data_IF_111310830116
#
_entry.id   IF_111310830116
#
_cell.length_a   1.000
_cell.length_b   1.000
_cell.length_c   1.000
_cell.angle_alpha   90.00
_cell.angle_beta   90.00
_cell.angle_gamma   90.00
#
_symmetry.space_group_name_H-M   'P 1'
#
loop_
_entity.id
_entity.type
_entity.pdbx_description
1 polymer ?
#
# COMPACT_ATOMS: atom_id res chain seq x y z
N UNK A 1 12.73 4.23 -17.34
CA UNK A 1 12.37 3.36 -16.13
C UNK A 1 11.13 3.89 -16.06
N UNK A 2 10.28 3.04 -15.31
CA UNK A 2 9.01 2.58 -15.27
C UNK A 2 8.70 2.51 -13.84
N UNK A 3 8.25 3.84 -12.97
CA UNK A 3 7.77 3.74 -11.58
C UNK A 3 6.49 3.53 -11.17
N UNK A 4 6.70 2.97 -9.81
CA UNK A 4 5.00 2.86 -9.41
C UNK A 4 4.73 3.49 -7.93
N UNK A 5 3.67 4.12 -7.72
CA UNK A 5 3.84 5.07 -6.35
C UNK A 5 2.61 3.86 -5.02
N UNK A 6 3.45 3.52 -4.01
CA UNK A 6 2.49 2.68 -3.74
C UNK A 6 1.70 3.47 -2.79
N UNK A 7 0.18 3.14 -2.54
CA UNK A 7 -0.71 4.32 -1.20
C UNK A 7 -0.98 2.92 -0.54
N UNK A 8 -0.93 3.06 0.68
CA UNK A 8 -0.75 2.63 1.96
C UNK A 8 -1.80 2.43 2.88
N UNK A 9 -3.18 2.32 2.66
CA UNK A 9 -4.20 3.03 3.63
C UNK A 9 -5.20 2.70 4.71
N UNK A 10 -4.85 2.77 5.58
CA UNK A 10 -5.62 2.17 6.87
C UNK A 10 -4.71 1.00 7.48
N UNK A 11 -5.12 0.32 8.70
CA UNK A 11 -4.40 -0.77 9.44
C UNK A 11 -4.11 -2.11 8.15
N UNK A 12 -5.02 -2.18 7.65
CA UNK A 12 -5.10 -3.67 6.50
C UNK A 12 -3.94 -3.39 5.26
N UNK A 13 -4.07 -1.81 5.03
CA UNK A 13 -3.10 -1.81 4.14
C UNK A 13 -1.89 -1.74 4.03
N UNK A 14 -1.83 -1.08 5.29
CA UNK A 14 -0.25 -0.55 5.74
C UNK A 14 0.21 -2.37 6.18
N UNK A 15 -0.19 -3.17 6.94
CA UNK A 15 0.03 -4.55 7.37
C UNK A 15 0.65 -5.67 6.04
N UNK A 16 -0.02 -5.43 5.33
CA UNK A 16 -0.31 -6.02 3.75
C UNK A 16 0.98 -5.72 2.96
N UNK A 17 1.10 -4.41 2.88
CA UNK A 17 2.46 -3.52 2.23
C UNK A 17 3.39 -3.72 3.04
N UNK A 18 3.58 -3.96 4.20
CA UNK A 18 4.91 -4.37 5.50
C UNK A 18 5.30 -5.60 4.77
N UNK A 19 4.67 -6.49 4.49
CA UNK A 19 4.84 -7.61 3.80
C UNK A 19 5.51 -7.67 2.28
N UNK A 20 4.51 -6.46 1.58
CA UNK A 20 4.91 -6.88 0.71
C UNK A 20 6.41 -5.95 0.68
N UNK A 21 6.63 -5.42 0.97
CA UNK A 21 8.25 -4.66 1.13
C UNK A 21 9.09 -5.37 1.65
N UNK A 22 8.70 -6.32 2.79
CA UNK A 22 10.02 -7.35 2.95
C UNK A 22 10.54 -8.28 1.92
N UNK A 23 9.03 -8.66 1.52
CA UNK A 23 9.38 -9.48 0.22
C UNK A 23 10.13 -9.16 -1.06
N UNK A 24 9.90 -7.51 -1.28
CA UNK A 24 10.51 -6.67 -2.62
C UNK A 24 11.80 -6.35 -2.05
N UNK A 25 12.39 -6.26 -1.32
CA UNK A 25 13.50 -6.60 -0.69
C UNK A 25 14.18 -7.30 -0.58
N UNK A 26 13.68 -8.63 -0.11
CA UNK A 26 14.61 -9.91 -0.45
C UNK A 26 14.71 -10.09 -1.32
N UNK A 27 13.91 -10.23 -2.57
CA UNK A 27 13.63 -10.79 -3.79
C UNK A 27 14.46 -9.75 -4.69
N UNK A 28 14.69 -8.70 -4.56
CA UNK A 28 15.44 -7.79 -5.27
C UNK A 28 16.76 -7.57 -4.84
N UNK A 29 17.31 -8.59 -2.89
CA UNK A 29 18.55 -8.66 -2.92
C UNK A 29 19.29 -10.02 -3.18
N UNK A 30 18.01 -11.12 -3.56
CA UNK A 30 18.45 -12.27 -4.57
C UNK A 30 18.79 -12.29 -5.73
N UNK A 31 18.50 -11.15 -6.28
CA UNK A 31 18.33 -11.26 -8.32
C UNK A 31 19.41 -10.15 -8.20
N UNK A 32 20.08 -9.12 -7.55
CA UNK A 32 21.17 -8.39 -7.68
C UNK A 32 22.69 -8.90 -7.68
N UNK A 33 23.05 -9.76 -9.14
CA UNK A 33 24.50 -10.27 -9.15
C UNK A 33 25.08 -9.08 -9.70
N UNK A 34 25.18 -7.53 -9.99
CA UNK A 34 25.80 -6.35 -9.99
C UNK A 34 25.51 -5.26 -9.60
N UNK A 35 26.22 -4.02 -9.21
CA UNK A 35 25.62 -2.76 -8.42
C UNK A 35 25.35 -1.99 -9.72
N UNK A 36 24.73 -2.28 -11.08
CA UNK A 36 24.08 -1.02 -11.83
C UNK A 36 22.60 -1.53 -11.42
N UNK A 37 21.85 -0.50 -10.80
CA UNK A 37 20.63 -0.41 -10.68
C UNK A 37 19.62 -1.35 -11.89
N UNK A 38 19.21 -2.27 -10.86
CA UNK A 38 18.00 -3.14 -11.90
C UNK A 38 17.29 -2.22 -12.38
N UNK A 39 16.57 -2.12 -13.73
CA UNK A 39 15.38 -1.53 -14.00
C UNK A 39 14.41 -1.24 -12.88
N UNK A 40 14.26 -2.76 -12.75
CA UNK A 40 13.25 -3.61 -11.63
C UNK A 40 13.09 -3.00 -10.09
N UNK A 41 14.51 -2.26 -10.01
CA UNK A 41 14.72 -1.92 -8.51
C UNK A 41 14.17 -0.58 -8.25
N UNK A 42 14.36 0.20 -9.47
CA UNK A 42 13.64 2.14 -9.58
C UNK A 42 12.49 2.31 -9.62
N UNK A 43 11.79 1.05 -9.87
CA UNK A 43 10.55 0.70 -10.25
C UNK A 43 9.70 0.63 -9.06
N UNK A 44 10.07 0.24 -7.70
CA UNK A 44 9.70 0.40 -6.52
C UNK A 44 10.46 1.28 -5.61
N UNK A 45 11.84 1.70 -5.47
CA UNK A 45 12.75 2.46 -4.82
C UNK A 45 13.40 3.24 -5.25
N UNK A 46 14.20 4.16 -4.53
CA UNK A 46 14.68 5.33 -4.58
C UNK A 46 16.01 5.24 -4.04
N UNK A 47 17.23 5.48 -5.07
CA UNK A 47 18.60 5.33 -4.47
C UNK A 47 18.99 5.97 -3.93
N UNK A 48 18.64 6.32 -2.81
CA UNK A 48 18.67 8.06 -2.19
C UNK A 48 20.83 8.22 -1.82
N UNK A 49 21.15 9.82 -1.84
CA UNK A 49 22.41 10.42 -2.06
C UNK A 49 22.88 9.87 -0.63
N UNK A 50 23.58 9.26 -0.54
CA UNK A 50 24.71 9.14 0.22
C UNK A 50 25.00 10.51 1.39
N UNK A 51 24.35 11.70 0.97
CA UNK A 51 24.70 13.14 1.49
C UNK A 51 23.92 13.47 2.68
N UNK A 52 23.39 12.37 3.77
CA UNK A 52 22.38 12.39 4.61
C UNK A 52 22.92 11.64 5.76
N UNK A 53 22.38 12.53 7.16
CA UNK A 53 23.56 11.83 8.83
C UNK A 53 22.41 10.44 8.50
N UNK A 54 23.85 9.52 8.29
CA UNK A 54 23.61 7.50 8.08
C UNK A 54 21.97 7.32 7.91
N UNK A 55 21.97 7.57 6.62
CA UNK A 55 20.42 6.57 6.48
C UNK A 55 20.58 5.42 6.30
N UNK A 56 19.75 5.32 7.44
CA UNK A 56 19.44 3.71 7.81
C UNK A 56 18.97 2.63 6.70
N UNK A 57 20.26 2.23 5.73
CA UNK A 57 20.11 1.79 4.33
C UNK A 57 18.96 0.75 4.59
N UNK A 58 18.08 0.24 4.11
CA UNK A 58 17.28 -0.81 3.90
C UNK A 58 17.03 -1.78 2.81
N UNK A 59 18.76 -2.05 2.16
CA UNK A 59 19.01 -2.90 1.50
C UNK A 59 20.07 -3.68 1.56
N UNK A 60 20.16 -4.64 1.11
CA UNK A 60 21.69 -5.38 1.29
C UNK A 60 22.12 -6.02 -0.56
N UNK A 61 23.37 -4.99 -0.76
CA UNK A 61 23.61 -5.55 -2.04
C UNK A 61 25.31 -5.97 -1.55
N UNK A 62 25.67 -7.42 -1.73
CA UNK A 62 26.84 -7.74 -1.43
C UNK A 62 27.53 -7.71 -0.06
N UNK A 63 26.72 -8.09 0.51
CA UNK A 63 26.61 -7.27 2.34
C UNK A 63 26.99 -6.16 2.62
N UNK A 64 26.59 -4.70 1.48
CA UNK A 64 26.66 -3.23 1.48
C UNK A 64 25.59 -3.06 1.67
N UNK A 65 24.72 -1.84 2.73
CA UNK A 65 23.72 -1.31 3.02
C UNK A 65 23.52 -0.28 1.82
N UNK A 66 22.29 -0.56 0.75
CA UNK A 66 21.59 0.44 0.43
C UNK A 66 21.17 1.54 0.53
N UNK A 67 21.56 2.74 0.32
CA UNK A 67 20.39 3.74 1.14
C UNK A 67 18.98 3.87 0.31
N UNK A 68 18.19 2.62 0.26
CA UNK A 68 17.09 2.62 -0.41
C UNK A 68 15.80 3.20 0.66
N UNK A 69 14.82 3.88 -0.61
CA UNK A 69 13.47 4.68 -0.12
C UNK A 69 12.59 4.22 -0.66
N UNK A 70 11.11 3.16 -0.56
CA UNK A 70 9.77 3.28 -0.61
C UNK A 70 9.58 4.29 -1.11
N UNK A 71 9.11 4.10 -2.93
CA UNK A 71 7.92 4.85 -3.52
C UNK A 71 6.75 4.58 -2.81
N UNK A 72 6.42 5.03 -1.94
CA UNK A 72 5.23 4.94 -1.37
C UNK A 72 5.02 5.98 -0.13
N UNK A 73 2.90 6.10 -0.13
CA UNK A 73 2.50 6.54 0.82
C UNK A 73 1.79 5.98 1.23
N UNK A 74 2.52 6.26 3.00
CA UNK A 74 1.67 5.97 3.96
C UNK A 74 0.40 6.88 4.66
N UNK A 75 -0.67 6.26 5.20
CA UNK A 75 -1.76 7.16 5.51
C UNK A 75 -2.34 5.89 7.01
N UNK A 76 -2.84 6.48 7.48
CA UNK A 76 -3.27 5.62 8.99
C UNK A 76 -4.13 6.93 9.54
N UNK A 77 -5.04 6.64 9.74
CA UNK A 77 -5.81 7.88 10.88
C UNK A 77 -5.90 7.32 12.48
N UNK A 78 -4.85 6.24 12.56
CA UNK A 78 -4.35 5.87 13.70
C UNK A 78 -2.87 5.45 14.15
N UNK A 79 -2.46 6.18 15.04
CA UNK A 79 -0.69 5.96 15.24
C UNK A 79 0.18 5.33 15.64
N UNK A 80 -1.02 4.03 15.95
CA UNK A 80 -0.17 2.83 16.34
C UNK A 80 0.44 2.17 15.07
N UNK A 81 -0.17 1.69 14.24
CA UNK A 81 0.37 0.91 12.66
C UNK A 81 1.61 1.64 12.23
N UNK A 82 2.02 2.99 12.31
CA UNK A 82 2.64 3.52 11.59
C UNK A 82 3.70 3.80 12.83
N UNK A 83 3.47 4.31 13.81
CA UNK A 83 4.66 3.78 15.10
C UNK A 83 5.47 2.27 15.20
N UNK A 84 4.90 1.07 15.03
CA UNK A 84 5.24 0.13 15.06
C UNK A 84 6.11 -0.08 13.74
N UNK A 85 5.62 0.49 12.83
CA UNK A 85 6.20 0.31 11.70
C UNK A 85 7.53 1.20 11.47
N UNK A 86 7.71 2.04 11.78
CA UNK A 86 8.88 3.11 12.20
C UNK A 86 9.89 2.36 13.32
N UNK A 87 9.40 1.94 14.21
CA UNK A 87 10.19 1.12 15.15
C UNK A 87 10.63 -0.27 14.23
N UNK A 88 9.69 -0.61 13.35
CA UNK A 88 10.70 -2.03 12.91
C UNK A 88 11.95 -2.09 12.29
N UNK A 89 11.95 -3.01 11.39
CA UNK A 89 13.42 -3.31 10.18
C UNK A 89 12.72 -2.32 9.01
N UNK A 90 11.68 -2.13 8.89
CA UNK A 90 11.71 -1.41 7.75
C UNK A 90 11.64 0.37 8.13
N UNK A 91 11.83 0.62 9.24
CA UNK A 91 11.66 2.03 9.80
C UNK A 91 12.31 3.05 8.69
N UNK A 92 13.55 2.58 8.60
CA UNK A 92 14.48 3.64 6.83
C UNK A 92 14.15 3.64 5.97
N UNK A 93 13.35 2.45 5.72
CA UNK A 93 12.67 2.53 3.76
C UNK A 93 12.20 3.32 3.68
N UNK A 94 10.82 3.90 4.45
CA UNK A 94 9.98 5.13 4.31
C UNK A 94 10.82 6.52 4.83
N UNK A 95 9.89 7.29 3.59
CA UNK A 95 10.30 8.86 4.51
C UNK A 95 9.09 9.09 5.24
N UNK A 96 9.26 9.87 5.97
CA UNK A 96 8.61 10.29 7.28
C UNK A 96 7.46 11.16 6.82
N UNK A 97 7.99 12.35 5.77
CA UNK A 97 7.73 13.36 4.91
C UNK A 97 6.35 12.64 3.90
N UNK A 98 6.61 11.30 3.62
CA UNK A 98 5.17 10.49 3.09
C UNK A 98 4.16 10.38 3.70
N UNK A 99 4.13 10.13 5.06
CA UNK A 99 3.41 9.23 6.13
C UNK A 99 2.31 10.40 6.52
N UNK A 100 1.43 10.05 6.58
CA UNK A 100 -0.06 10.76 7.10
C UNK A 100 -0.25 10.01 8.03
N UNK A 101 -0.51 10.49 9.26
CA UNK A 101 -1.16 9.85 10.78
C UNK A 101 -2.03 10.83 11.50
N UNK A 102 -3.22 10.38 11.95
CA UNK A 102 -3.81 11.54 12.89
C UNK A 102 -4.07 10.30 13.94
N UNK A 103 -4.59 10.68 15.26
CA UNK A 103 -4.86 10.22 16.26
C UNK A 103 -6.88 9.85 16.66
N UNK A 104 -7.29 10.04 15.37
CA UNK A 104 -8.79 10.30 15.41
C UNK A 104 -9.23 9.00 14.19
N UNK A 105 -9.37 7.66 14.47
CA UNK A 105 -9.44 6.71 13.69
C UNK A 105 -11.17 7.54 12.81
N UNK A 106 -11.26 6.59 11.68
CA UNK A 106 -12.20 6.65 11.03
C UNK A 106 -13.76 5.81 11.50
N UNK A 107 -13.00 5.13 12.80
CA UNK A 107 -14.88 4.35 13.86
C UNK A 107 -15.00 3.07 13.02
N UNK A 108 -14.38 2.83 11.89
CA UNK A 108 -15.31 1.82 10.82
C UNK A 108 -16.32 2.48 10.35
N UNK A 109 -16.24 3.89 10.11
CA UNK A 109 -17.22 4.14 9.06
C UNK A 109 -16.66 5.32 8.18
N UNK A 110 -17.34 4.15 6.69
CA UNK A 110 -17.26 5.48 5.62
C UNK A 110 -17.05 6.65 5.31
N UNK A 111 -18.33 6.88 5.44
CA UNK A 111 -18.31 8.67 5.13
C UNK A 111 -17.51 9.04 6.45
N UNK A 112 -16.95 8.91 7.32
CA UNK A 112 -16.11 9.63 8.44
C UNK A 112 -14.87 9.50 7.39
N UNK A 113 -14.23 8.62 6.95
CA UNK A 113 -13.08 8.28 5.93
C UNK A 113 -13.26 9.21 4.99
N UNK A 114 -14.09 9.22 3.80
CA UNK A 114 -14.38 9.80 2.51
C UNK A 114 -14.52 11.35 2.63
N UNK A 115 -15.98 11.87 3.53
CA UNK A 115 -16.81 12.92 3.43
C UNK A 115 -16.35 13.85 4.52
N UNK A 116 -15.45 13.31 5.04
CA UNK A 116 -15.15 14.34 6.33
C UNK A 116 -13.34 14.50 6.41
N UNK A 117 -12.64 13.49 6.33
CA UNK A 117 -11.59 13.23 6.28
C UNK A 117 -10.28 13.62 5.33
N UNK A 118 -11.42 12.97 4.02
CA UNK A 118 -10.60 13.30 2.69
C UNK A 118 -10.71 14.64 2.05
N UNK A 119 -11.78 15.72 2.60
CA UNK A 119 -11.59 17.27 2.54
C UNK A 119 -10.56 18.22 3.32
N UNK A 120 -11.23 16.79 4.79
CA UNK A 120 -9.76 17.83 5.91
C UNK A 120 -8.32 17.44 5.27
N UNK A 121 -7.75 16.24 5.19
CA UNK A 121 -6.61 16.07 4.48
C UNK A 121 -6.56 16.43 3.37
N UNK A 122 -7.12 16.61 2.37
CA UNK A 122 -6.87 17.07 1.01
C UNK A 122 -5.34 17.63 0.28
N UNK A 123 -5.05 18.52 0.77
CA UNK A 123 -4.00 19.53 0.65
C UNK A 123 -2.57 18.87 1.04
N UNK A 124 -3.06 17.81 2.29
CA UNK A 124 -1.70 17.25 3.04
C UNK A 124 -1.09 16.13 1.87
N UNK A 125 -2.52 15.55 1.57
CA UNK A 125 -2.72 14.68 0.80
C UNK A 125 -1.99 14.23 -0.90
N UNK A 126 -2.21 15.80 -1.05
CA UNK A 126 -2.04 16.39 -2.61
C UNK A 126 -0.76 16.45 -2.50
N UNK A 127 -0.15 17.47 -1.55
CA UNK A 127 1.34 17.57 -1.14
C UNK A 127 2.01 16.30 -1.53
N UNK A 128 1.58 15.28 -0.99
CA UNK A 128 2.45 14.07 -0.69
C UNK A 128 2.70 13.11 -1.92
N UNK A 129 1.61 13.42 -2.93
CA UNK A 129 1.55 12.56 -4.40
C UNK A 129 1.85 13.45 -5.13
N UNK A 130 2.35 15.10 -5.07
CA UNK A 130 3.04 15.46 -6.28
C UNK A 130 4.29 15.40 -5.94
N UNK A 131 4.95 15.21 -4.43
CA UNK A 131 6.24 15.35 -3.94
C UNK A 131 6.81 13.89 -4.72
N UNK A 132 5.71 12.53 -4.20
CA UNK A 132 5.92 11.34 -4.78
C UNK A 132 6.22 11.39 -6.35
N UNK A 133 5.63 11.94 -7.34
CA UNK A 133 5.82 12.22 -8.81
C UNK A 133 6.42 13.16 -9.00
N UNK A 134 6.91 14.17 -8.94
CA UNK A 134 7.96 14.86 -8.72
C UNK A 134 9.66 14.45 -8.47
N UNK A 135 9.39 13.05 -8.01
CA UNK A 135 11.17 12.15 -7.93
C UNK A 135 10.96 10.71 -8.20
N UNK A 136 9.62 10.72 -9.39
CA UNK A 136 9.79 9.75 -10.88
C UNK A 136 9.85 10.74 -11.93
N UNK A 137 10.82 9.72 -12.88
CA UNK A 137 11.07 10.31 -13.89
C UNK A 137 10.13 10.09 -15.05
N UNK A 138 9.70 8.73 -14.73
CA UNK A 138 8.03 8.12 -15.29
C UNK A 138 7.41 7.59 -14.87
N UNK A 139 6.74 8.13 -14.16
CA UNK A 139 5.37 7.95 -13.74
C UNK A 139 4.28 6.95 -14.17
N UNK A 140 4.30 5.30 -13.94
CA UNK A 140 3.09 4.75 -15.19
C UNK A 140 1.92 4.68 -14.12
N UNK A 141 1.64 4.54 -12.76
CA UNK A 141 0.77 4.33 -12.31
C UNK A 141 1.00 4.41 -10.48
N UNK A 142 -0.42 4.16 -9.75
CA UNK A 142 -0.18 4.45 -8.48
C UNK A 142 -0.81 2.36 -8.20
N UNK A 143 -0.53 2.29 -7.29
CA UNK A 143 -1.07 0.97 -6.30
C UNK A 143 -1.49 1.36 -5.45
N UNK A 144 -2.88 1.21 -5.16
CA UNK A 144 -3.61 1.26 -3.62
C UNK A 144 -3.64 0.06 -2.65
N UNK A 145 -3.55 -0.55 -1.69
CA UNK A 145 -3.80 -1.19 -0.80
C UNK A 145 -4.40 -0.81 0.53
N UNK A 146 -5.59 -1.15 0.42
CA UNK A 146 -6.45 -1.14 1.23
C UNK A 146 -7.23 -2.31 1.53
N UNK A 147 -8.54 -1.81 2.60
CA UNK A 147 -9.42 -2.53 2.80
C UNK A 147 -10.94 -2.26 2.53
N UNK A 148 -11.67 -2.76 2.17
CA UNK A 148 -13.56 -2.73 2.07
C UNK A 148 -14.09 -2.43 3.32
N UNK A 149 -13.54 -3.55 4.35
CA UNK A 149 -14.13 -3.58 5.50
C UNK A 149 -14.20 -1.61 6.67
N UNK A 150 -12.97 -1.53 6.35
CA UNK A 150 -12.58 -0.65 7.56
C UNK A 150 -12.83 0.65 7.05
N UNK A 151 -13.07 1.79 8.26
CA UNK A 151 -13.39 3.27 7.81
C UNK A 151 -12.42 4.09 7.27
N UNK A 152 -11.16 4.12 7.60
CA UNK A 152 -9.86 4.78 6.60
C UNK A 152 -9.53 3.77 5.84
N UNK A 153 -9.37 2.87 5.38
CA UNK A 153 -9.08 1.98 4.38
C UNK A 153 -9.61 2.52 3.17
N UNK A 154 -11.56 1.91 3.41
CA UNK A 154 -12.41 1.91 2.56
C UNK A 154 -12.76 3.26 2.29
N UNK A 155 -13.09 4.40 2.95
CA UNK A 155 -13.23 5.82 2.94
C UNK A 155 -12.09 6.58 2.35
N UNK A 156 -11.25 6.95 3.39
CA UNK A 156 -10.14 7.91 2.33
C UNK A 156 -9.25 6.94 1.69
N UNK A 157 -9.45 5.67 1.75
CA UNK A 157 -8.85 4.70 0.29
C UNK A 157 -9.19 5.27 -1.21
N UNK A 158 -11.26 5.11 -0.74
CA UNK A 158 -11.71 5.46 -2.31
C UNK A 158 -11.51 6.64 -2.28
N UNK A 159 -11.29 7.75 -1.58
CA UNK A 159 -11.07 9.15 -1.54
C UNK A 159 -10.04 9.61 -2.36
N UNK A 160 -8.90 8.56 -1.98
CA UNK A 160 -7.59 9.03 -3.05
C UNK A 160 -7.60 8.38 -4.26
N UNK A 161 -8.56 7.59 -4.73
CA UNK A 161 -8.94 7.10 -6.18
C UNK A 161 -9.35 8.21 -7.08
N UNK A 162 -10.35 9.05 -6.40
CA UNK A 162 -10.86 9.77 -6.95
C UNK A 162 -10.11 11.01 -7.32
N UNK A 163 -9.06 11.59 -6.04
CA UNK A 163 -7.96 12.61 -6.05
C UNK A 163 -7.02 12.75 -6.87
N UNK A 164 -6.44 11.27 -7.29
CA UNK A 164 -5.83 10.90 -8.66
C UNK A 164 -6.11 11.11 -9.44
N UNK A 165 -7.52 10.71 -9.91
CA UNK A 165 -8.08 10.96 -11.58
C UNK A 165 -8.09 12.21 -11.70
N UNK A 166 -8.66 13.35 -10.81
CA UNK A 166 -8.53 14.53 -11.01
C UNK A 166 -7.28 15.27 -10.81
N UNK A 167 -5.78 14.50 -10.46
CA UNK A 167 -4.96 15.37 -10.19
C UNK A 167 -3.65 15.01 -11.32
N UNK A 168 -3.87 13.39 -11.38
CA UNK A 168 -2.60 12.68 -12.55
C UNK A 168 -3.91 12.10 -13.53
N UNK A 169 -4.30 12.93 -14.46
CA UNK A 169 -5.60 12.15 -15.21
C UNK A 169 -4.22 11.63 -16.33
N UNK A 170 -4.74 9.87 -16.92
CA UNK A 170 -3.62 9.02 -17.80
C UNK A 170 -3.01 8.32 -17.05
N UNK A 171 -2.75 8.26 -15.60
CA UNK A 171 -2.12 7.32 -14.90
C UNK A 171 -2.71 6.47 -14.56
N UNK A 172 -2.22 5.30 -14.79
CA UNK A 172 -3.09 3.74 -14.70
C UNK A 172 -3.45 3.93 -12.87
N UNK A 173 -4.61 3.65 -12.49
CA UNK A 173 -4.98 3.83 -10.69
C UNK A 173 -5.49 2.25 -10.53
N UNK A 174 -4.59 0.91 -9.99
CA UNK A 174 -4.49 -0.11 -9.74
C UNK A 174 -5.01 -0.11 -8.08
N UNK A 175 -6.05 -1.05 -7.56
CA UNK A 175 -6.59 -1.10 -6.40
C UNK A 175 -6.41 -2.62 -5.97
N UNK A 176 -5.99 -3.04 -5.42
CA UNK A 176 -6.02 -3.92 -4.28
C UNK A 176 -6.61 -4.04 -3.04
N UNK A 177 -7.61 -4.65 -2.96
CA UNK A 177 -8.72 -4.29 -2.15
C UNK A 177 -9.38 -5.30 -1.60
N UNK A 178 -8.51 -5.37 -0.24
CA UNK A 178 -9.24 -6.70 0.76
C UNK A 178 -10.60 -6.68 1.19
N UNK A 179 -11.46 -7.75 0.64
CA UNK A 179 -12.68 -7.68 0.58
C UNK A 179 -12.74 -8.40 1.79
N UNK A 180 -13.77 -8.10 2.84
CA UNK A 180 -14.30 -8.97 4.65
C UNK A 180 -14.76 -10.04 4.39
N UNK A 181 -14.47 -10.93 4.79
CA UNK A 181 -15.25 -12.17 4.93
C UNK A 181 -16.40 -12.33 6.04
N UNK A 182 -17.35 -13.15 5.45
CA UNK A 182 -18.51 -13.23 6.85
C UNK A 182 -18.09 -13.08 8.14
N UNK A 183 -17.30 -14.01 8.70
CA UNK A 183 -16.67 -13.72 10.15
C UNK A 183 -15.59 -12.45 10.12
N UNK A 184 -16.62 -11.11 10.27
CA UNK A 184 -15.78 -9.62 10.13
C UNK A 184 -16.41 -9.27 11.33
N UNK A 185 -15.19 -8.83 12.85
CA UNK A 185 -15.46 -8.12 13.79
C UNK A 185 -15.86 -6.98 13.00
N UNK A 186 -16.04 -6.01 12.06
CA UNK A 186 -16.85 -4.70 11.82
C UNK A 186 -18.28 -5.23 11.34
N UNK A 187 -19.09 -4.89 12.10
CA UNK A 187 -20.51 -5.04 12.01
C UNK A 187 -21.10 -4.24 10.51
N UNK A 188 -20.38 -2.64 10.51
CA UNK A 188 -20.88 -1.57 9.31
C UNK A 188 -19.59 -2.32 8.20
N UNK A 189 -18.78 -3.05 8.31
CA UNK A 189 -17.83 -3.66 6.99
C UNK A 189 -19.34 -3.92 5.49
N UNK A 190 -20.18 -4.45 5.43
CA UNK A 190 -21.07 -4.35 3.87
C UNK A 190 -21.20 -3.28 3.63
N UNK A 191 -21.73 -1.89 4.54
CA UNK A 191 -22.21 -0.76 4.26
C UNK A 191 -20.95 -0.31 3.87
N UNK A 192 -19.78 -0.16 4.56
CA UNK A 192 -18.31 0.15 3.96
C UNK A 192 -18.23 0.10 2.44
N UNK A 193 -18.19 -1.35 2.34
CA UNK A 193 -17.57 -1.94 1.06
C UNK A 193 -18.91 -1.80 0.02
N UNK A 194 -20.06 -2.00 -0.19
CA UNK A 194 -20.92 -0.94 -0.54
C UNK A 194 -20.48 0.06 -1.09
N UNK A 195 -20.03 1.04 -0.17
CA UNK A 195 -19.73 1.95 -0.79
C UNK A 195 -18.30 2.62 -1.45
N UNK A 196 -17.77 1.71 -0.66
CA UNK A 196 -16.06 1.97 -1.41
C UNK A 196 -16.31 1.23 -2.67
N UNK A 197 -17.37 0.25 -3.06
CA UNK A 197 -17.05 -0.54 -4.71
C UNK A 197 -17.72 0.79 -5.72
N UNK A 198 -18.59 1.32 -5.13
CA UNK A 198 -19.39 2.43 -5.99
C UNK A 198 -18.27 3.24 -6.86
N UNK A 199 -17.11 3.73 -5.64
CA UNK A 199 -15.87 4.69 -5.88
C UNK A 199 -15.35 4.16 -6.58
N UNK A 200 -14.58 3.01 -6.76
CA UNK A 200 -13.49 1.71 -7.36
C UNK A 200 -14.33 1.71 -8.44
N UNK A 201 -15.59 1.43 -8.52
CA UNK A 201 -16.23 1.20 -10.04
C UNK A 201 -15.84 2.76 -10.91
N UNK A 202 -15.78 3.30 -10.40
CA UNK A 202 -16.02 5.23 -10.86
C UNK A 202 -14.80 5.50 -11.03
N UNK A 203 -13.09 5.00 -10.45
CA UNK A 203 -11.92 5.85 -9.98
C UNK A 203 -11.01 4.70 -10.13
N UNK A 204 -11.10 3.60 -10.03
CA UNK A 204 -10.13 2.66 -10.49
C UNK A 204 -10.01 2.23 -12.14
N UNK A 205 -8.61 2.16 -12.31
CA UNK A 205 -8.32 1.27 -13.93
C UNK A 205 -8.67 0.09 -13.93
N UNK A 206 -8.30 -0.49 -12.76
CA UNK A 206 -8.22 -2.17 -12.23
C UNK A 206 -8.44 -2.62 -10.81
N UNK A 207 -8.95 -3.59 -10.55
CA UNK A 207 -9.34 -3.77 -9.29
C UNK A 207 -8.66 -5.37 -8.94
N UNK A 208 -7.61 -5.39 -8.15
CA UNK A 208 -7.15 -6.83 -7.60
C UNK A 208 -8.23 -7.07 -6.19
N UNK A 209 -9.11 -8.14 -6.33
CA UNK A 209 -9.75 -8.32 -5.07
C UNK A 209 -9.43 -9.79 -4.43
N UNK A 210 -9.04 -9.26 -3.21
CA UNK A 210 -8.40 -10.27 -2.31
C UNK A 210 -9.53 -10.50 -1.05
N UNK A 211 -10.12 -11.89 -0.93
CA UNK A 211 -11.30 -11.70 -0.45
C UNK A 211 -10.24 -12.95 0.94
N UNK A 212 -10.39 -12.46 2.17
CA UNK A 212 -9.91 -12.65 3.41
C UNK A 212 -10.48 -14.32 3.86
N UNK A 213 -11.59 -14.58 3.56
CA UNK A 213 -12.20 -16.03 3.17
C UNK A 213 -11.53 -16.79 2.82
N UNK A 214 -11.17 -17.05 1.03
CA UNK A 214 -10.75 -17.31 0.24
C UNK A 214 -9.17 -17.56 0.74
N UNK A 215 -8.43 -16.62 1.16
CA UNK A 215 -7.09 -16.71 2.15
C UNK A 215 -7.23 -17.46 3.05
N UNK A 216 -7.77 -17.30 4.07
CA UNK A 216 -7.54 -18.19 4.81
C UNK A 216 -8.11 -19.59 4.86
N UNK A 217 -8.76 -19.87 3.86
CA UNK A 217 -9.13 -21.56 3.60
C UNK A 217 -7.88 -22.23 2.49
N UNK A 218 -7.06 -21.33 1.72
CA UNK A 218 -6.04 -21.89 1.09
C UNK A 218 -4.61 -21.91 2.42
N UNK A 219 -5.14 -21.26 3.32
CA UNK A 219 -3.88 -21.36 4.60
C UNK A 219 -4.13 -22.39 5.31
N UNK A 220 -5.31 -22.56 6.04
CA UNK A 220 -5.98 -23.69 6.29
C UNK A 220 -5.14 -24.84 5.63
N UNK A 221 -5.65 -25.15 4.54
CA UNK A 221 -5.40 -26.33 3.10
C UNK A 221 -3.82 -26.65 3.11
N UNK A 222 -2.98 -25.66 2.96
CA UNK A 222 -1.21 -25.46 3.45
C UNK A 222 -0.94 -25.84 4.73
N UNK A 223 -1.70 -25.75 5.95
CA UNK A 223 -1.09 -26.18 7.26
C UNK A 223 -1.90 -27.89 7.13
N UNK A 224 -2.72 -27.80 6.45
CA UNK A 224 -2.99 -29.49 6.44
C UNK A 224 -2.21 -30.41 5.45
N UNK A 225 -1.16 -29.92 5.48
CA UNK A 225 -0.24 -30.86 4.30
C UNK A 225 -0.88 -30.92 2.75
N UNK A 226 -1.45 -29.94 2.23
CA UNK A 226 -2.12 -29.89 0.93
C UNK A 226 -1.04 -30.43 0.04
N UNK A 227 -0.74 -31.23 -0.41
CA UNK A 227 0.34 -32.01 -2.05
C UNK A 227 -0.54 -31.96 -3.20
N UNK A 228 -1.25 -30.34 -3.50
CA UNK A 228 -1.53 -30.48 -4.66
C UNK A 228 -1.79 -31.72 -5.54
N UNK A 229 -2.80 -31.96 -5.47
CA UNK A 229 -3.71 -32.87 -6.22
C UNK A 229 -4.90 -32.25 -7.40
N UNK A 230 -4.57 -32.08 -8.31
CA UNK A 230 -5.78 -31.54 -9.78
C UNK A 230 -6.64 -32.09 -9.17
N UNK A 231 -7.49 -31.36 -8.91
CA UNK A 231 -8.71 -31.91 -9.27
C UNK A 231 -9.19 -31.30 -10.53
N UNK A 232 -8.83 -32.44 -11.45
CA UNK A 232 -9.60 -32.56 -12.46
C UNK A 232 -10.99 -32.34 -12.52
N UNK A 233 -11.74 -31.22 -12.97
CA UNK A 233 -13.36 -31.21 -12.59
C UNK A 233 -13.67 -32.19 -13.62
N UNK A 234 -14.49 -33.08 -13.84
CA UNK A 234 -16.09 -33.79 -15.02
C UNK A 234 -16.72 -32.47 -15.11
#
# INVERSE_FOLDING_TARGET
MRELITLQVGQCGNQIACKFWELALREHAAQLKSPTADESLSSFFQIGDNSGPKSSGVGLYGGQQLPLKARAIVVDMEEGVIGEMLKGKMGGLFEQRQMLSDVSGSGNNWAQGHHAYGPQYHQKLLQRLRRAAEACDSLQGFLLLHSLGGGTGSGLGTYLLSMLQDEFPGILRFACSVFPSDDDDVVTSPYNSLLALQQLLEHADCVLPLENQALQDIAARLEAGWTGQHRTAV
#
